data_IF_932928482756
#
_entry.id   IF_932928482756
#
_cell.length_a   1.000
_cell.length_b   1.000
_cell.length_c   1.000
_cell.angle_alpha   90.00
_cell.angle_beta   90.00
_cell.angle_gamma   90.00
#
_symmetry.space_group_name_H-M   'P 1'
#
loop_
_entity.id
_entity.type
_entity.pdbx_description
1 polymer ?
#
# COMPACT_ATOMS: atom_id res chain seq x y z
N UNK A 1 11.88 9.82 11.07
CA UNK A 1 11.89 10.86 10.59
C UNK A 1 10.40 11.78 10.66
N UNK A 2 10.13 12.84 10.76
CA UNK A 2 9.25 13.94 10.56
C UNK A 2 8.26 13.50 9.66
N UNK A 3 7.25 13.03 9.97
CA UNK A 3 6.10 12.49 8.23
C UNK A 3 5.45 13.27 8.40
N UNK A 4 5.80 14.79 7.98
CA UNK A 4 4.95 15.98 7.54
C UNK A 4 3.92 15.79 6.83
N UNK A 5 2.58 16.16 7.24
CA UNK A 5 1.50 15.77 6.26
C UNK A 5 1.69 16.93 4.98
N UNK A 6 1.79 16.00 3.64
CA UNK A 6 1.66 16.36 1.99
C UNK A 6 0.37 16.67 1.86
N UNK A 7 0.02 17.29 0.61
CA UNK A 7 -1.34 17.65 0.07
C UNK A 7 -0.85 16.77 -1.35
N UNK A 8 -1.77 15.76 -1.53
CA UNK A 8 -1.45 15.13 -2.47
C UNK A 8 -2.74 14.91 -2.94
N UNK A 9 -3.07 15.63 -4.38
CA UNK A 9 -3.88 15.69 -5.22
C UNK A 9 -5.24 16.37 -4.22
N UNK A 10 -4.93 17.13 -3.79
CA UNK A 10 -5.86 17.89 -2.37
C UNK A 10 -6.32 17.32 -1.18
N UNK A 11 -5.69 15.96 -1.12
CA UNK A 11 -5.69 15.04 0.54
C UNK A 11 -4.54 15.36 0.82
N UNK A 12 -5.16 16.01 2.30
CA UNK A 12 -4.03 15.47 3.31
C UNK A 12 -3.51 14.04 3.26
N UNK A 13 -2.18 13.73 3.40
CA UNK A 13 -1.54 12.36 3.53
C UNK A 13 -0.49 12.55 4.32
N UNK A 14 -0.09 11.15 5.38
CA UNK A 14 1.19 11.02 5.79
C UNK A 14 1.95 10.24 5.51
N UNK A 15 3.12 10.38 4.93
CA UNK A 15 4.07 9.64 4.26
C UNK A 15 4.66 10.33 2.85
N UNK A 16 5.34 8.99 2.66
CA UNK A 16 5.78 9.48 1.22
C UNK A 16 4.97 9.39 -0.15
N UNK A 17 4.19 10.64 -0.33
CA UNK A 17 3.36 11.42 -1.59
C UNK A 17 3.76 10.71 -2.92
N UNK A 18 5.24 10.42 -3.01
CA UNK A 18 6.02 9.93 -4.58
C UNK A 18 5.81 8.14 -4.38
N UNK A 19 4.86 7.79 -3.55
CA UNK A 19 4.56 6.27 -3.72
C UNK A 19 2.62 6.39 -4.61
N UNK A 20 2.37 7.37 -4.04
CA UNK A 20 1.17 7.75 -4.98
C UNK A 20 1.03 7.93 -6.57
N UNK A 21 2.19 8.85 -6.80
CA UNK A 21 2.93 9.00 -7.90
C UNK A 21 3.26 7.55 -8.69
N UNK A 22 4.14 7.24 -8.06
CA UNK A 22 4.42 5.81 -8.75
C UNK A 22 3.33 5.02 -9.19
N UNK A 23 2.38 4.50 -8.03
CA UNK A 23 1.05 4.03 -8.72
C UNK A 23 0.52 3.97 -9.73
N UNK A 24 0.07 5.55 -9.90
CA UNK A 24 -0.26 5.84 -10.77
C UNK A 24 0.24 6.27 -12.51
N UNK A 25 1.82 5.48 -11.97
CA UNK A 25 2.69 5.65 -13.33
C UNK A 25 3.02 4.49 -14.00
N UNK A 26 3.14 3.19 -13.26
CA UNK A 26 3.65 2.05 -13.24
C UNK A 26 3.37 1.06 -14.48
N UNK A 27 3.89 0.70 -15.16
CA UNK A 27 3.20 -0.76 -15.86
C UNK A 27 3.10 -1.52 -14.72
N UNK A 28 1.26 -2.17 -15.45
CA UNK A 28 1.34 -2.73 -14.17
C UNK A 28 0.77 -4.19 -14.87
N UNK A 29 0.88 -5.35 -13.98
CA UNK A 29 -0.25 -6.55 -14.49
C UNK A 29 -1.47 -5.95 -13.52
N UNK A 30 -1.85 -5.68 -12.51
CA UNK A 30 -2.76 -5.23 -12.11
C UNK A 30 -3.30 -3.64 -11.96
N UNK A 31 -3.34 -2.93 -12.57
CA UNK A 31 -3.19 -1.04 -12.77
C UNK A 31 -4.40 -0.97 -11.96
N UNK A 32 -3.57 0.06 -11.09
CA UNK A 32 -4.09 1.48 -10.08
C UNK A 32 -4.39 2.65 -11.11
N UNK A 33 -5.32 3.14 -10.94
CA UNK A 33 -5.27 4.67 -11.11
C UNK A 33 -4.95 5.71 -10.56
N UNK A 34 -5.49 6.79 -11.16
CA UNK A 34 -5.66 8.32 -10.00
C UNK A 34 -7.09 7.86 -9.00
N UNK A 35 -7.83 7.66 -9.77
CA UNK A 35 -9.26 7.70 -8.87
C UNK A 35 -9.59 6.15 -8.33
N UNK A 36 -8.77 5.42 -8.51
CA UNK A 36 -8.56 4.00 -7.46
C UNK A 36 -8.03 4.65 -5.90
N UNK A 37 -6.50 5.22 -6.22
CA UNK A 37 -5.88 6.49 -5.15
C UNK A 37 -6.89 7.15 -4.04
N UNK A 38 -7.44 7.71 -5.38
CA UNK A 38 -8.35 8.82 -4.45
C UNK A 38 -9.78 7.80 -3.96
N UNK A 39 -9.97 7.11 -4.24
CA UNK A 39 -11.21 6.40 -3.67
C UNK A 39 -10.88 6.10 -1.80
N UNK A 40 -9.51 5.88 -1.78
CA UNK A 40 -9.58 5.28 -0.86
C UNK A 40 -8.61 6.25 0.66
N UNK A 41 -8.32 7.74 -0.19
CA UNK A 41 -7.68 8.62 0.63
C UNK A 41 -9.45 9.34 1.20
N UNK A 42 -9.12 9.75 2.68
CA UNK A 42 -9.76 10.41 3.41
C UNK A 42 -10.03 11.87 3.29
N UNK A 43 -11.53 12.43 3.08
CA UNK A 43 -11.60 14.14 3.10
C UNK A 43 -11.76 14.25 4.94
N UNK A 44 -12.33 13.80 5.48
CA UNK A 44 -12.52 14.21 7.01
C UNK A 44 -11.62 13.61 8.01
N UNK A 45 -10.88 12.41 7.65
CA UNK A 45 -10.46 11.30 8.46
C UNK A 45 -8.49 11.83 8.12
N UNK A 46 -7.61 10.39 8.44
CA UNK A 46 -6.62 10.45 8.23
C UNK A 46 -5.66 9.56 6.91
N UNK A 47 -5.12 9.81 6.75
CA UNK A 47 -4.57 8.98 4.96
C UNK A 47 -3.37 8.58 5.33
N UNK A 48 -2.75 7.62 5.10
CA UNK A 48 -0.97 7.66 5.09
C UNK A 48 -0.51 6.43 4.25
N UNK A 49 0.34 6.59 3.71
CA UNK A 49 1.41 6.06 2.69
C UNK A 49 2.31 5.59 3.50
N UNK A 50 2.77 3.95 3.73
CA UNK A 50 3.81 3.65 4.48
C UNK A 50 4.40 2.52 3.18
N UNK A 51 5.48 2.21 2.86
CA UNK A 51 6.09 1.43 2.31
C UNK A 51 7.27 -0.18 3.60
N UNK A 52 7.34 -0.90 2.78
CA UNK A 52 8.36 -1.97 2.99
C UNK A 52 9.03 -2.60 1.77
N UNK A 53 10.21 -3.13 2.18
CA UNK A 53 10.92 -3.06 1.04
C UNK A 53 11.93 -4.63 1.52
N UNK A 54 11.85 -5.61 0.64
CA UNK A 54 12.37 -7.12 1.40
C UNK A 54 12.29 -7.64 0.25
N UNK A 55 13.58 -9.20 0.11
CA UNK A 55 13.86 -10.14 -0.80
C UNK A 55 12.33 -10.83 -0.21
N UNK A 56 11.68 -11.48 1.06
CA UNK A 56 10.71 -12.06 0.92
C UNK A 56 9.05 -11.09 0.74
N UNK A 57 7.93 -11.16 0.42
CA UNK A 57 7.00 -10.36 -0.11
C UNK A 57 6.12 -10.18 0.68
N UNK A 58 5.80 -11.11 1.80
CA UNK A 58 5.25 -11.08 3.37
C UNK A 58 5.72 -10.65 4.40
N UNK A 59 7.63 -10.45 4.02
CA UNK A 59 8.50 -9.49 5.21
C UNK A 59 7.65 -8.36 5.12
N UNK A 60 7.96 -8.25 3.19
CA UNK A 60 7.85 -6.36 2.69
C UNK A 60 6.36 -6.02 2.92
N UNK A 61 5.37 -6.59 2.73
CA UNK A 61 3.97 -6.59 3.72
C UNK A 61 4.01 -6.09 4.80
N UNK A 62 4.87 -6.95 6.26
CA UNK A 62 4.63 -6.81 7.17
C UNK A 62 5.83 -5.25 7.62
N UNK A 63 6.59 -5.09 7.13
CA UNK A 63 7.46 -4.12 7.25
C UNK A 63 6.74 -2.69 6.85
N UNK A 64 5.70 -2.72 5.25
CA UNK A 64 4.63 -1.85 5.81
C UNK A 64 3.76 -1.80 6.45
N UNK A 65 2.86 -2.67 6.66
CA UNK A 65 2.16 -2.74 8.27
C UNK A 65 2.70 -1.74 9.36
N UNK A 66 4.02 -2.29 10.12
CA UNK A 66 4.49 -2.17 10.96
C UNK A 66 5.09 -0.70 10.95
N UNK A 67 5.11 0.16 9.88
CA UNK A 67 5.58 1.33 10.07
C UNK A 67 3.68 2.27 9.69
N UNK A 68 2.48 1.65 9.83
CA UNK A 68 1.24 2.31 10.23
C UNK A 68 1.41 3.19 11.41
N UNK A 69 0.98 4.07 11.47
CA UNK A 69 1.15 5.04 13.46
C UNK A 69 -0.74 3.97 13.35
N UNK A 70 -0.63 3.33 13.10
CA UNK A 70 -2.39 2.88 13.69
C UNK A 70 -2.13 1.08 13.23
N UNK A 71 -3.24 0.68 13.96
CA UNK A 71 -3.10 -1.04 13.65
C UNK A 71 -4.42 -1.03 12.75
N UNK A 72 -4.10 -2.11 11.70
CA UNK A 72 -4.50 -2.32 10.82
C UNK A 72 -6.33 -2.57 11.04
N UNK A 73 -7.07 -2.83 12.21
CA UNK A 73 -8.20 -3.12 12.65
C UNK A 73 -9.26 -1.91 12.84
N UNK A 74 -8.23 -0.54 12.62
CA UNK A 74 -8.63 0.78 12.41
C UNK A 74 -8.85 0.96 11.04
N UNK A 75 -8.19 0.67 10.32
CA UNK A 75 -8.13 0.91 8.82
C UNK A 75 -9.30 0.64 8.31
N UNK A 76 -10.09 1.64 7.33
CA UNK A 76 -11.22 1.50 7.06
C UNK A 76 -11.00 1.43 5.41
N UNK A 77 -10.43 1.51 4.62
CA UNK A 77 -10.11 1.75 3.25
C UNK A 77 -8.42 1.57 3.59
N UNK A 78 -8.25 0.19 2.47
CA UNK A 78 -6.60 -0.33 2.03
C UNK A 78 -6.35 -0.21 0.38
N UNK A 79 -5.59 0.74 0.04
CA UNK A 79 -4.81 0.32 -1.65
C UNK A 79 -3.86 -0.64 -0.81
N UNK A 80 -3.40 -1.32 -1.60
CA UNK A 80 -1.87 -2.37 -1.41
C UNK A 80 -1.05 -2.55 -2.87
N UNK A 81 -0.10 -2.05 -3.05
CA UNK A 81 0.76 -2.06 -4.40
C UNK A 81 1.52 -3.05 -4.10
N UNK A 82 1.17 -3.74 -5.05
CA UNK A 82 2.71 -4.92 -4.94
C UNK A 82 3.80 -4.65 -6.29
N UNK A 83 4.65 -4.59 -5.70
CA UNK A 83 5.81 -4.17 -6.67
C UNK A 83 7.15 -4.85 -6.90
N UNK A 84 7.18 -5.93 -7.60
CA UNK A 84 8.47 -6.68 -7.87
C UNK A 84 9.62 -6.54 -8.84
N UNK A 85 10.99 -6.44 -8.80
CA UNK A 85 11.68 -6.87 -9.22
C UNK A 85 12.22 -8.00 -10.60
N UNK A 86 12.90 -8.52 -10.77
CA UNK A 86 13.13 -9.51 -11.39
C UNK A 86 12.04 -10.71 -11.56
N UNK A 87 11.74 -11.06 -9.45
CA UNK A 87 11.40 -11.66 -9.17
C UNK A 87 9.87 -11.89 -9.34
N UNK A 88 8.94 -12.73 -10.58
CA UNK A 88 7.85 -12.28 -10.27
C UNK A 88 7.04 -13.30 -9.23
N UNK A 89 6.60 -12.48 -8.19
CA UNK A 89 5.46 -13.56 -7.18
C UNK A 89 4.21 -14.22 -7.41
N UNK A 90 4.30 -15.41 -6.74
CA UNK A 90 3.88 -16.51 -6.60
C UNK A 90 2.06 -16.22 -6.15
N UNK A 91 1.21 -16.51 -7.28
CA UNK A 91 -0.23 -16.49 -6.82
C UNK A 91 -0.29 -16.76 -4.75
N UNK A 92 0.38 -17.80 -4.59
CA UNK A 92 0.55 -18.23 -3.06
C UNK A 92 1.23 -17.38 -1.80
N UNK A 93 2.08 -16.51 -2.43
CA UNK A 93 2.20 -15.93 -1.54
C UNK A 93 1.25 -14.56 -1.42
N UNK A 94 0.39 -13.90 -2.27
CA UNK A 94 -0.41 -12.94 -1.77
C UNK A 94 -1.63 -13.13 -1.16
N UNK A 95 -1.68 -15.15 -1.43
CA UNK A 95 -2.65 -15.71 -0.83
C UNK A 95 -2.85 -15.63 0.73
N UNK A 96 -1.03 -15.68 1.29
CA UNK A 96 -0.88 -15.46 2.53
C UNK A 96 -0.97 -14.37 2.98
N UNK A 97 -0.86 -12.95 2.37
CA UNK A 97 -1.31 -11.90 3.35
C UNK A 97 -2.84 -11.62 2.76
N UNK A 98 -3.60 -11.49 2.53
CA UNK A 98 -5.11 -11.88 2.13
C UNK A 98 -6.33 -12.46 3.92
N UNK A 99 -5.58 -13.95 4.24
CA UNK A 99 -6.06 -14.83 5.45
C UNK A 99 -5.92 -13.76 6.67
N UNK A 100 -4.98 -12.74 7.42
CA UNK A 100 -4.31 -12.56 7.85
C UNK A 100 -4.99 -10.86 7.88
N UNK A 101 -5.06 -10.17 6.74
CA UNK A 101 -5.97 -9.23 6.58
C UNK A 101 -7.16 -9.20 7.43
N UNK A 102 -7.61 -10.48 6.30
CA UNK A 102 -9.42 -10.48 6.29
C UNK A 102 -10.03 -11.15 8.06
N UNK A 103 -8.80 -11.94 8.91
CA UNK A 103 -9.04 -11.78 10.30
C UNK A 103 -8.49 -10.37 10.92
N UNK A 104 -7.92 -10.05 10.91
CA UNK A 104 -7.58 -8.81 11.84
C UNK A 104 -8.56 -7.45 11.18
N UNK A 105 -9.12 -7.20 10.24
CA UNK A 105 -10.33 -6.57 9.94
C UNK A 105 -11.12 -6.79 8.99
N UNK A 106 -12.28 -8.21 9.60
CA UNK A 106 -13.07 -8.58 8.47
C UNK A 106 -13.70 -7.53 7.77
N UNK A 107 -13.76 -6.26 7.84
CA UNK A 107 -15.09 -4.85 7.41
C UNK A 107 -13.90 -4.02 6.38
N UNK A 108 -12.79 -4.02 6.48
CA UNK A 108 -12.09 -3.37 5.45
C UNK A 108 -11.77 -3.26 3.95
N UNK A 109 -12.25 -2.76 3.51
CA UNK A 109 -12.42 -2.59 2.20
C UNK A 109 -10.65 -2.65 1.47
N UNK A 110 -10.36 -3.41 0.70
CA UNK A 110 -9.18 -3.56 0.06
C UNK A 110 -8.79 -3.88 -1.44
N UNK A 111 -8.27 -2.76 -2.09
CA UNK A 111 -8.02 -2.73 -3.24
C UNK A 111 -6.50 -3.12 -3.45
N UNK A 112 -6.33 -3.96 -4.78
CA UNK A 112 -4.67 -4.18 -4.52
C UNK A 112 -4.41 -4.22 -6.36
N UNK A 113 -3.10 -3.60 -6.05
CA UNK A 113 -2.42 -3.56 -7.78
C UNK A 113 -1.24 -4.16 -8.42
N UNK A 114 -0.82 -4.70 -8.71
CA UNK A 114 0.48 -5.47 -9.19
C UNK A 114 1.64 -4.63 -10.80
N UNK A 115 2.40 -4.15 -9.78
CA UNK A 115 3.49 -3.32 -10.80
C UNK A 115 5.33 -4.08 -10.68
N UNK A 116 5.55 -3.62 -11.81
CA UNK A 116 6.92 -4.20 -11.97
C UNK A 116 7.78 -3.17 -11.53
N UNK A 117 9.49 -3.06 -11.20
CA UNK A 117 10.01 -2.14 -11.15
C UNK A 117 11.48 -2.92 -11.14
N UNK A 118 12.04 -2.79 -12.03
CA UNK A 118 13.47 -3.56 -12.64
C UNK A 118 14.60 -2.78 -11.07
N UNK A 119 14.75 -2.14 -11.14
CA UNK A 119 15.55 -0.79 -10.42
C UNK A 119 15.16 -1.90 -8.82
N UNK A 120 14.51 -2.77 -8.64
CA UNK A 120 14.42 -3.69 -7.44
C UNK A 120 15.17 -4.74 -7.08
N UNK A 121 15.65 -5.05 -8.07
CA UNK A 121 16.46 -6.67 -8.47
C UNK A 121 15.95 -7.43 -7.84
N UNK A 122 16.26 -8.39 -6.67
CA UNK A 122 15.29 -9.59 -6.20
C UNK A 122 14.43 -9.58 -5.32
N UNK A 123 14.14 -8.14 -4.81
CA UNK A 123 13.57 -7.55 -3.50
C UNK A 123 12.11 -7.12 -4.48
N UNK A 124 11.01 -7.49 -3.24
CA UNK A 124 9.69 -6.31 -3.46
C UNK A 124 9.48 -5.42 -2.28
N UNK A 125 8.74 -4.60 -2.94
CA UNK A 125 8.39 -3.07 -2.74
C UNK A 125 6.88 -3.63 -2.45
N UNK A 126 6.61 -3.28 -1.04
CA UNK A 126 4.66 -3.11 -0.31
C UNK A 126 5.02 -1.63 -0.15
N UNK A 127 3.35 -1.60 -1.04
CA UNK A 127 3.72 0.24 -0.55
C UNK A 127 2.06 -0.09 -0.27
N UNK A 128 1.48 0.75 1.24
CA UNK A 128 0.04 0.90 1.73
C UNK A 128 -0.06 2.08 1.46
N UNK A 129 -1.60 2.44 1.08
CA UNK A 129 -2.43 3.93 1.25
C UNK A 129 -3.74 3.17 2.10
N UNK A 130 -3.61 4.23 3.43
CA UNK A 130 -4.53 3.75 4.43
C UNK A 130 -5.32 4.68 4.76
N UNK A 131 -6.68 4.46 4.83
CA UNK A 131 -7.49 5.71 5.13
C UNK A 131 -8.22 5.39 6.97
N UNK A 132 -8.15 6.31 7.81
CA UNK A 132 -8.96 6.08 9.28
C UNK A 132 -9.63 6.96 9.19
N UNK A 133 -10.77 6.48 9.57
CA UNK A 133 -12.03 7.51 9.66
C UNK A 133 -12.21 8.86 10.90
N UNK A 134 -12.06 9.93 11.03
CA UNK A 134 -12.04 10.40 12.37
C UNK A 134 -12.65 9.80 13.51
#
# INVERSE_FOLDING_TARGET
>A
MNNGITIWNGYPVHGDIKELDRIIESEDLIKLDKDDVVSVLSTEGESYVTSGVNADLVEAFNEAVNALPCKVDKVDELLIDFCFGNRQPKMSEFSSIKGPLSEANPDINIMWGISSDESLGDSYKVVLVASVKA
#
